data_IF_582146566351
#
_entry.id   IF_582146566351
#
_cell.length_a   1.000
_cell.length_b   1.000
_cell.length_c   1.000
_cell.angle_alpha   90.00
_cell.angle_beta   90.00
_cell.angle_gamma   90.00
#
_symmetry.space_group_name_H-M   'P 1'
#
loop_
_entity.id
_entity.type
_entity.pdbx_description
1 polymer ?
#
# COMPACT_ATOMS: atom_id res chain seq x y z
N UNK A 1 35.48 5.73 -9.12
CA UNK A 1 34.54 6.22 -8.41
C UNK A 1 33.02 6.31 -8.61
N UNK A 2 32.24 5.38 -8.67
CA UNK A 2 30.92 5.62 -9.71
C UNK A 2 30.08 4.96 -8.72
N UNK A 3 30.05 3.96 -8.09
CA UNK A 3 29.64 3.45 -7.20
C UNK A 3 29.29 3.55 -5.89
N UNK A 4 30.01 4.48 -4.96
CA UNK A 4 29.96 5.09 -3.90
C UNK A 4 28.49 6.13 -3.89
N UNK A 5 27.92 6.47 -5.08
CA UNK A 5 27.17 7.49 -4.62
C UNK A 5 25.66 6.75 -5.11
N UNK A 6 25.63 5.41 -5.67
CA UNK A 6 24.09 5.15 -5.62
C UNK A 6 23.61 4.28 -4.53
N UNK A 7 24.61 3.82 -3.69
CA UNK A 7 24.55 3.06 -2.30
C UNK A 7 23.78 4.12 -1.13
N UNK A 8 24.57 5.47 -1.14
CA UNK A 8 24.06 6.71 -0.23
C UNK A 8 22.59 6.64 -0.84
N UNK A 9 22.08 7.25 -1.86
CA UNK A 9 20.87 7.76 -2.30
C UNK A 9 19.67 6.19 -1.85
N UNK A 10 19.99 5.00 -2.77
CA UNK A 10 18.97 3.86 -1.96
C UNK A 10 18.98 3.72 -0.42
N UNK A 11 20.17 4.05 0.54
CA UNK A 11 20.02 3.85 1.89
C UNK A 11 18.97 5.07 2.31
N UNK A 12 19.10 6.14 2.05
CA UNK A 12 18.65 7.64 2.64
C UNK A 12 16.24 7.46 2.38
N UNK A 13 16.64 6.44 1.24
CA UNK A 13 15.09 6.03 0.40
C UNK A 13 14.49 4.92 1.96
N UNK A 14 15.65 4.04 1.86
CA UNK A 14 15.20 3.19 2.77
C UNK A 14 15.18 3.40 4.44
N UNK A 15 15.36 4.84 4.84
CA UNK A 15 15.51 5.07 6.04
C UNK A 15 14.13 6.29 6.25
N UNK A 16 13.88 6.89 5.64
CA UNK A 16 12.51 7.22 5.01
C UNK A 16 11.27 6.28 4.92
N UNK A 17 11.52 5.21 4.84
CA UNK A 17 9.83 4.16 4.56
C UNK A 17 10.27 3.72 6.08
N UNK A 18 11.54 3.51 7.03
CA UNK A 18 11.76 3.06 8.39
C UNK A 18 11.03 3.86 9.96
N UNK A 19 10.71 4.94 8.99
CA UNK A 19 10.21 6.01 10.44
C UNK A 19 8.72 6.00 10.43
N UNK A 20 8.01 5.28 9.95
CA UNK A 20 6.84 4.99 9.95
C UNK A 20 6.08 4.27 11.34
N UNK A 21 5.72 5.03 12.41
CA UNK A 21 5.27 4.60 13.04
C UNK A 21 3.78 5.16 12.79
N UNK A 22 2.98 4.60 11.82
CA UNK A 22 1.51 5.05 11.46
C UNK A 22 0.67 4.18 11.81
N UNK A 23 1.07 2.86 12.07
CA UNK A 23 0.19 1.58 11.92
C UNK A 23 -0.64 1.92 13.22
N UNK A 24 -0.30 2.35 14.23
CA UNK A 24 -1.22 2.73 15.61
C UNK A 24 -1.69 4.43 15.73
N UNK A 25 -1.47 5.19 15.32
CA UNK A 25 -1.81 6.39 15.83
C UNK A 25 -2.59 6.93 14.53
N UNK A 26 -2.93 6.18 13.55
CA UNK A 26 -3.30 6.81 12.42
C UNK A 26 -5.08 5.90 12.64
N UNK A 27 -5.52 5.45 13.66
CA UNK A 27 -6.75 4.68 14.14
C UNK A 27 -7.01 5.70 14.88
N UNK A 28 -6.49 6.46 15.90
CA UNK A 28 -6.75 7.61 17.07
C UNK A 28 -7.13 9.12 16.10
N UNK A 29 -6.57 9.30 15.24
CA UNK A 29 -6.86 10.61 14.57
C UNK A 29 -7.97 10.20 13.03
N UNK A 30 -8.21 9.23 13.34
CA UNK A 30 -9.87 9.23 12.54
C UNK A 30 -10.97 9.30 13.27
N UNK A 31 -11.15 8.54 14.48
CA UNK A 31 -11.88 8.38 15.29
C UNK A 31 -12.88 10.03 15.91
N UNK A 32 -12.33 10.95 15.50
CA UNK A 32 -12.37 12.33 15.77
C UNK A 32 -13.14 12.87 14.42
N UNK A 33 -13.01 12.49 13.09
CA UNK A 33 -12.95 12.70 11.77
C UNK A 33 -14.96 13.52 11.56
N UNK A 34 -14.96 14.04 11.07
CA UNK A 34 -16.32 13.89 10.29
C UNK A 34 -16.82 13.18 9.04
N UNK A 35 -17.59 12.92 8.97
CA UNK A 35 -18.44 12.12 7.81
C UNK A 35 -17.43 12.60 6.53
N UNK A 36 -17.35 13.86 6.37
CA UNK A 36 -17.16 14.30 5.29
C UNK A 36 -15.49 14.16 4.82
N UNK A 37 -14.97 14.40 5.82
CA UNK A 37 -13.68 14.66 5.92
C UNK A 37 -13.00 12.72 6.06
N UNK A 38 -13.65 11.30 6.36
CA UNK A 38 -13.51 10.48 6.60
C UNK A 38 -13.85 10.23 4.91
N UNK A 39 -14.77 10.26 4.22
CA UNK A 39 -15.39 10.09 2.83
C UNK A 39 -13.58 10.46 1.61
N UNK A 40 -13.14 11.90 2.38
CA UNK A 40 -11.93 12.00 1.48
C UNK A 40 -10.63 11.08 1.68
N UNK A 41 -10.64 10.60 2.99
CA UNK A 41 -9.49 9.60 3.47
C UNK A 41 -9.86 8.41 2.65
N UNK A 42 -11.48 7.98 2.90
CA UNK A 42 -11.53 6.82 2.07
C UNK A 42 -10.98 7.05 0.71
N UNK A 43 -11.35 7.97 -0.06
CA UNK A 43 -11.19 7.91 -1.86
C UNK A 43 -9.52 8.03 -1.57
N UNK A 44 -8.94 8.49 -0.38
CA UNK A 44 -7.66 8.81 -0.69
C UNK A 44 -6.82 6.96 -0.42
N UNK A 45 -7.73 6.48 0.47
CA UNK A 45 -6.84 4.65 0.76
C UNK A 45 -7.06 3.94 -0.14
N UNK A 46 -8.38 4.37 -1.15
CA UNK A 46 -8.94 3.22 -2.02
C UNK A 46 -8.32 3.67 -3.12
N UNK A 47 -7.95 4.90 -3.68
CA UNK A 47 -6.93 5.18 -4.75
C UNK A 47 -5.45 4.87 -4.69
N UNK A 48 -4.78 4.83 -3.33
CA UNK A 48 -4.14 3.98 -3.04
C UNK A 48 -3.62 2.32 -3.30
N UNK A 49 -4.84 2.13 -3.02
CA UNK A 49 -4.94 0.55 -3.51
C UNK A 49 -5.02 0.35 -4.50
N UNK A 50 -5.69 1.24 -5.61
CA UNK A 50 -5.97 0.65 -6.98
C UNK A 50 -4.77 0.87 -7.98
N UNK A 51 -3.60 1.80 -7.18
CA UNK A 51 -2.27 1.81 -7.87
C UNK A 51 -1.50 0.70 -6.98
N UNK A 52 -1.36 0.28 -6.50
CA UNK A 52 -0.75 -0.56 -5.94
C UNK A 52 -1.59 -2.27 -6.42
N UNK A 53 -2.45 -1.88 -7.07
CA UNK A 53 -3.07 -3.12 -7.25
C UNK A 53 -2.70 -3.10 -8.77
N UNK A 54 -2.80 -2.26 -9.36
CA UNK A 54 -1.79 -1.82 -11.06
C UNK A 54 -0.54 -2.43 -10.82
N UNK A 55 0.35 -2.53 -9.88
CA UNK A 55 2.06 -2.60 -9.80
C UNK A 55 1.81 -4.00 -9.82
N UNK A 56 0.83 -4.52 -8.77
CA UNK A 56 0.55 -5.89 -8.34
C UNK A 56 0.27 -6.74 -9.81
N UNK A 57 -0.55 -6.21 -10.87
CA UNK A 57 -1.02 -6.86 -12.05
C UNK A 57 0.39 -6.82 -13.41
N UNK A 58 1.25 -5.73 -12.76
CA UNK A 58 2.36 -6.05 -13.82
C UNK A 58 3.13 -6.61 -13.55
N UNK A 59 3.51 -6.73 -12.28
CA UNK A 59 4.84 -7.53 -11.59
C UNK A 59 4.47 -9.31 -11.46
N UNK A 60 3.01 -9.56 -11.85
CA UNK A 60 2.35 -10.84 -11.85
C UNK A 60 2.32 -10.90 -13.43
N UNK A 61 2.39 -10.28 -14.58
CA UNK A 61 2.08 -9.92 -16.08
C UNK A 61 4.09 -10.42 -16.72
N UNK A 62 4.74 -9.87 -15.69
CA UNK A 62 6.61 -9.85 -15.69
C UNK A 62 6.73 -11.31 -15.73
N UNK A 63 6.22 -11.73 -13.90
CA UNK A 63 6.25 -12.98 -13.64
C UNK A 63 5.99 -14.27 -14.55
N UNK A 64 4.63 -13.99 -15.16
CA UNK A 64 3.91 -14.85 -16.37
C UNK A 64 5.08 -14.85 -17.34
N UNK A 65 5.72 -13.72 -18.44
CA UNK A 65 6.33 -13.72 -19.61
C UNK A 65 7.72 -14.39 -19.19
N UNK A 66 8.35 -14.12 -17.79
CA UNK A 66 9.77 -14.55 -17.42
C UNK A 66 9.61 -16.52 -17.33
N UNK A 67 8.48 -16.90 -16.81
CA UNK A 67 8.06 -18.39 -16.52
C UNK A 67 8.13 -18.75 -18.20
N UNK A 68 7.11 -17.89 -19.20
CA UNK A 68 6.98 -18.28 -20.44
C UNK A 68 8.35 -18.42 -21.06
N UNK A 69 9.37 -17.63 -21.06
CA UNK A 69 10.55 -17.55 -21.33
C UNK A 69 11.51 -18.52 -20.91
N UNK A 70 10.95 -19.41 -19.73
CA UNK A 70 12.38 -20.39 -19.82
C UNK A 70 13.36 -19.77 -18.68
N UNK A 71 12.81 -18.88 -17.83
CA UNK A 71 13.62 -17.83 -17.09
C UNK A 71 14.27 -19.33 -15.81
N UNK A 72 15.54 -18.88 -15.29
CA UNK A 72 15.95 -19.87 -14.33
C UNK A 72 15.12 -19.51 -13.03
N UNK A 73 14.78 -20.81 -12.15
CA UNK A 73 14.39 -20.53 -11.02
C UNK A 73 14.56 -19.80 -9.98
N UNK A 74 15.96 -19.10 -10.09
CA UNK A 74 16.19 -17.81 -9.33
C UNK A 74 15.48 -16.56 -9.77
N UNK A 75 15.89 -16.62 -11.14
CA UNK A 75 14.91 -14.86 -11.79
C UNK A 75 13.46 -14.78 -11.33
N UNK A 76 13.00 -16.48 -11.20
CA UNK A 76 11.32 -16.46 -11.16
C UNK A 76 10.96 -15.89 -9.39
N UNK A 77 11.93 -16.66 -8.59
CA UNK A 77 12.21 -16.45 -7.20
C UNK A 77 12.23 -15.05 -6.69
N UNK A 78 13.20 -13.61 -7.83
CA UNK A 78 12.81 -12.62 -7.10
C UNK A 78 11.61 -12.09 -7.72
N UNK A 79 11.00 -12.43 -9.10
CA UNK A 79 9.73 -12.02 -9.20
C UNK A 79 8.53 -12.34 -8.08
N UNK A 80 8.86 -13.44 -7.92
CA UNK A 80 7.52 -13.71 -6.69
C UNK A 80 7.78 -13.00 -5.33
N UNK A 81 8.94 -12.83 -5.17
CA UNK A 81 9.63 -12.12 -3.81
C UNK A 81 9.27 -10.74 -3.96
N UNK A 82 8.93 -9.90 -4.99
CA UNK A 82 8.56 -8.78 -5.30
C UNK A 82 6.65 -8.45 -5.60
N UNK A 83 6.56 -9.62 -6.03
CA UNK A 83 5.11 -9.55 -6.21
C UNK A 83 4.36 -9.91 -4.55
N UNK A 84 4.91 -10.59 -3.99
CA UNK A 84 4.81 -10.72 -2.37
C UNK A 84 4.88 -9.59 -1.71
N UNK A 85 5.77 -8.75 -1.58
CA UNK A 85 6.16 -7.64 -1.06
C UNK A 85 5.06 -6.27 -1.82
N UNK A 86 4.44 -6.49 -2.80
CA UNK A 86 3.39 -6.10 -3.47
C UNK A 86 2.11 -5.83 -3.12
N UNK A 87 1.62 -7.25 -2.92
CA UNK A 87 0.54 -8.05 -2.66
C UNK A 87 0.65 -7.17 -0.77
N UNK A 88 1.61 -7.96 -0.22
CA UNK A 88 0.98 -7.50 1.34
C UNK A 88 1.03 -5.50 1.57
N UNK A 89 1.68 -4.87 1.00
CA UNK A 89 1.30 -3.77 0.28
C UNK A 89 -0.11 -2.89 -0.12
N UNK A 90 -0.92 -4.27 -1.09
CA UNK A 90 -2.14 -3.79 -1.24
C UNK A 90 -3.09 -4.38 0.28
N UNK A 91 -2.61 -5.20 0.76
CA UNK A 91 -3.45 -5.94 1.97
C UNK A 91 -3.64 -4.95 3.08
N UNK A 92 -2.44 -4.22 3.34
CA UNK A 92 -2.52 -3.20 3.87
C UNK A 92 -3.11 -2.05 4.25
N UNK A 93 -3.46 -1.67 2.50
CA UNK A 93 -3.93 -0.34 2.24
C UNK A 93 -5.46 -0.52 2.27
N UNK A 94 -5.88 -2.00 1.75
CA UNK A 94 -7.15 -2.63 1.90
C UNK A 94 -8.19 -2.68 3.32
N UNK A 95 -7.26 -3.09 4.13
CA UNK A 95 -7.63 -2.97 5.56
C UNK A 95 -7.35 -1.67 6.03
N UNK A 96 -7.10 -0.58 5.73
CA UNK A 96 -7.17 0.56 6.09
C UNK A 96 -8.05 1.30 5.09
N UNK A 97 -8.52 1.36 4.16
CA UNK A 97 -9.78 1.76 2.83
C UNK A 97 -11.38 0.68 4.14
N UNK A 98 -10.77 -0.42 4.07
CA UNK A 98 -12.36 -1.14 4.52
C UNK A 98 -12.57 -0.22 6.31
N UNK A 99 -11.90 -0.17 6.75
CA UNK A 99 -11.84 0.86 8.72
C UNK A 99 -12.28 2.13 8.24
N UNK A 100 -11.81 2.59 7.26
CA UNK A 100 -12.12 4.40 7.15
C UNK A 100 -13.97 4.38 6.34
N UNK A 101 -14.32 2.97 5.70
CA UNK A 101 -15.50 2.99 5.54
C UNK A 101 -16.69 2.66 6.38
N UNK A 102 -16.14 1.54 7.32
CA UNK A 102 -16.92 1.32 8.32
C UNK A 102 -17.05 2.23 9.74
N UNK A 103 -16.40 3.47 9.60
CA UNK A 103 -15.78 4.14 10.44
C UNK A 103 -16.86 5.49 10.04
N UNK A 104 -17.12 5.61 8.72
CA UNK A 104 -18.11 6.61 7.63
C UNK A 104 -18.83 6.43 7.64
N UNK A 105 -19.45 4.95 7.54
CA UNK A 105 -21.33 4.60 8.01
C UNK A 105 -21.46 4.62 9.22
N UNK A 106 -20.63 4.43 10.40
CA UNK A 106 -20.85 4.92 11.86
C UNK A 106 -21.48 5.87 11.91
N UNK A 107 -20.35 6.71 11.64
CA UNK A 107 -20.35 8.70 11.76
C UNK A 107 -21.52 9.46 10.62
N UNK A 108 -21.73 8.41 9.91
CA UNK A 108 -22.92 9.18 8.81
C UNK A 108 -24.44 8.91 9.31
N UNK A 109 -24.55 7.61 10.31
CA UNK A 109 -25.28 7.04 10.72
C UNK A 109 -26.12 7.91 12.25
N UNK A 110 -24.67 8.32 13.44
CA UNK A 110 -24.91 9.19 14.19
C UNK A 110 -25.16 10.39 13.61
N UNK A 111 -24.90 11.16 12.68
CA UNK A 111 -25.19 12.41 12.03
C UNK A 111 -26.37 12.63 11.54
N UNK A 112 -27.21 11.47 11.51
CA UNK A 112 -28.03 11.95 10.51
C UNK A 112 -29.57 11.74 11.17
N UNK A 113 -29.34 10.63 12.21
CA UNK A 113 -29.59 10.83 13.86
C UNK A 113 -29.90 11.93 14.85
N UNK A 114 -28.93 12.80 14.43
CA UNK A 114 -29.01 13.95 15.48
C UNK A 114 -30.16 15.11 14.18
#
# INVERSE_FOLDING_TARGET
>A
MRVAGFVLVLGFWIVLSLTCPRGAAAADDFDSMMPDQLSKELRKAETAYHKVMEEVRAAENERLARKAAGAADAALKEADDELARLLRKAEKLKVEADYLDELYEVKRREYKNK
#
